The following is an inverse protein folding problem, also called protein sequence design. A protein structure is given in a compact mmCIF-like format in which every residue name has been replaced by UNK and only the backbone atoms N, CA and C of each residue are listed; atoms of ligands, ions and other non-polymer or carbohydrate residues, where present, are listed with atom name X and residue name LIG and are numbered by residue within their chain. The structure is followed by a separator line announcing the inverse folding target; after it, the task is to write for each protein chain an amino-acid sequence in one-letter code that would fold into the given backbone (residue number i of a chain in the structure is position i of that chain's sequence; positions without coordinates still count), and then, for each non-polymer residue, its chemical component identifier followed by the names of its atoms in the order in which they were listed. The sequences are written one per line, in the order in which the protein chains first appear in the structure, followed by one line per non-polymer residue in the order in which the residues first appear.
data_IF_781405645525
#
_entry.id   IF_781405645525
#
_cell.length_a   1.000
_cell.length_b   1.000
_cell.length_c   1.000
_cell.angle_alpha   90.00
_cell.angle_beta   90.00
_cell.angle_gamma   90.00
#
_symmetry.space_group_name_H-M   'P 1'
#
loop_
_entity.id
_entity.type
_entity.pdbx_description
1 polymer ?
#
# COMPACT_ATOMS: atom_id res chain seq x y z
N UNK A 1 -28.49 3.93 -0.48
CA UNK A 1 -28.26 4.85 -0.76
C UNK A 1 -26.74 4.73 -0.96
N UNK A 2 -26.35 5.21 -1.70
CA UNK A 2 -24.68 4.90 -2.20
C UNK A 2 -23.92 6.08 -1.96
N UNK A 3 -23.43 6.02 -1.13
CA UNK A 3 -22.93 7.07 -0.65
C UNK A 3 -21.61 7.47 -1.80
N UNK A 4 -21.21 8.72 -2.30
CA UNK A 4 -20.24 9.16 -3.14
C UNK A 4 -18.98 9.77 -2.33
N UNK A 5 -17.74 8.87 -2.59
CA UNK A 5 -16.46 9.64 -2.53
C UNK A 5 -16.72 11.24 -2.97
N UNK A 6 -17.10 12.37 -2.40
CA UNK A 6 -17.00 13.62 -3.10
C UNK A 6 -15.09 13.69 -2.56
N UNK A 7 -14.23 13.81 -3.32
CA UNK A 7 -12.85 14.51 -2.85
C UNK A 7 -13.17 15.85 -2.40
N UNK A 8 -13.12 15.73 -1.23
CA UNK A 8 -13.12 17.17 -0.40
C UNK A 8 -11.27 17.12 -0.17
N UNK A 9 -10.85 18.20 -0.71
CA UNK A 9 -9.29 18.28 -0.72
C UNK A 9 -9.53 19.17 1.15
N UNK A 10 -9.18 18.48 2.00
CA UNK A 10 -8.65 18.85 2.82
C UNK A 10 -7.16 18.65 3.27
N UNK A 11 -6.63 19.44 2.38
CA UNK A 11 -4.93 19.28 2.05
C UNK A 11 -3.94 19.09 3.66
N UNK A 12 -3.72 18.07 4.34
CA UNK A 12 -2.72 18.36 5.14
C UNK A 12 -1.25 18.11 4.69
N UNK A 13 -0.80 19.68 3.69
CA UNK A 13 0.28 19.20 2.63
C UNK A 13 1.77 19.37 3.22
N UNK A 14 1.48 18.62 4.41
CA UNK A 14 2.94 18.32 4.85
C UNK A 14 3.12 16.59 5.38
N UNK A 15 2.15 15.84 5.15
CA UNK A 15 2.11 14.34 4.92
C UNK A 15 2.46 13.76 3.94
N UNK A 16 3.65 12.82 4.43
CA UNK A 16 4.47 12.10 3.43
C UNK A 16 4.19 10.38 3.64
N UNK A 17 4.26 9.82 2.57
CA UNK A 17 3.81 8.39 2.54
C UNK A 17 5.36 7.58 2.59
N UNK A 18 5.59 6.51 3.01
CA UNK A 18 6.73 5.82 2.78
C UNK A 18 6.63 4.41 3.08
N UNK A 19 6.61 3.69 2.05
CA UNK A 19 6.61 2.07 2.14
C UNK A 19 7.33 1.68 2.25
N UNK A 20 7.43 0.47 3.13
CA UNK A 20 8.70 0.06 3.30
C UNK A 20 8.91 -1.34 3.73
N UNK A 21 9.90 -2.69 3.46
CA UNK A 21 9.76 -3.72 4.12
C UNK A 21 10.32 -3.80 5.54
N UNK A 22 9.82 -4.86 6.09
CA UNK A 22 9.99 -4.83 7.44
C UNK A 22 11.76 -5.19 7.63
N UNK A 23 12.39 -4.13 8.94
CA UNK A 23 13.57 -4.23 8.90
C UNK A 23 14.90 -3.51 7.38
N UNK A 24 13.79 -2.75 6.91
CA UNK A 24 14.89 -2.07 6.03
C UNK A 24 14.24 -0.82 6.23
N UNK A 25 14.62 0.87 5.41
CA UNK A 25 14.31 2.30 5.44
C UNK A 25 14.08 2.51 4.15
N UNK A 26 14.09 1.78 3.11
CA UNK A 26 14.13 2.03 2.04
C UNK A 26 12.69 2.50 1.46
N UNK A 27 12.15 3.20 0.92
CA UNK A 27 11.13 3.86 0.24
C UNK A 27 10.78 3.22 -1.19
N UNK A 28 9.86 2.24 -1.06
CA UNK A 28 9.32 1.59 -2.29
C UNK A 28 8.67 2.19 -2.92
N UNK A 29 7.89 3.26 -2.70
CA UNK A 29 6.59 4.04 -2.98
C UNK A 29 7.42 4.41 -4.75
N UNK A 30 6.54 4.35 -5.81
CA UNK A 30 7.04 4.66 -7.24
C UNK A 30 7.80 3.73 -7.46
N UNK A 31 8.43 2.86 -6.61
CA UNK A 31 9.31 2.06 -7.26
C UNK A 31 9.33 1.22 -7.78
N UNK A 32 10.38 0.22 -8.87
CA UNK A 32 9.78 -1.28 -9.32
C UNK A 32 10.48 -2.31 -8.78
N UNK A 33 10.68 -2.31 -7.72
CA UNK A 33 11.49 -3.10 -6.81
C UNK A 33 10.52 -4.50 -7.01
N UNK A 34 11.31 -5.57 -6.96
CA UNK A 34 10.12 -6.94 -7.06
C UNK A 34 9.49 -6.94 -5.34
N UNK A 35 8.51 -7.21 -5.53
CA UNK A 35 7.86 -7.65 -4.00
C UNK A 35 8.56 -9.12 -3.81
N UNK A 36 9.11 -9.37 -2.85
CA UNK A 36 9.30 -10.47 -2.20
C UNK A 36 7.86 -11.58 -1.54
N UNK A 37 7.94 -12.97 -1.56
CA UNK A 37 6.89 -13.58 -0.69
C UNK A 37 7.85 -13.97 0.77
N UNK A 38 6.60 -14.07 1.65
CA UNK A 38 7.17 -14.26 2.85
C UNK A 38 7.67 -13.02 3.99
N UNK A 39 7.43 -11.75 3.26
CA UNK A 39 7.96 -10.65 3.88
C UNK A 39 6.68 -9.53 4.45
N UNK A 40 6.84 -8.80 5.47
CA UNK A 40 6.17 -8.00 5.70
C UNK A 40 6.32 -6.47 5.03
N UNK A 41 5.38 -5.62 4.70
CA UNK A 41 5.58 -4.39 3.95
C UNK A 41 4.67 -3.90 5.08
N UNK A 42 5.30 -2.25 5.55
CA UNK A 42 4.61 -1.77 6.47
C UNK A 42 4.45 0.35 6.12
N UNK A 43 3.80 0.52 6.40
CA UNK A 43 3.65 1.74 5.53
C UNK A 43 3.89 2.92 7.13
N UNK A 44 4.61 3.91 6.47
CA UNK A 44 4.73 5.18 7.59
C UNK A 44 4.12 6.68 6.55
N UNK A 45 3.35 6.73 7.19
CA UNK A 45 2.86 8.30 7.49
C UNK A 45 3.11 9.99 8.76
N UNK A 46 3.94 10.57 7.93
CA UNK A 46 4.98 11.19 8.40
C UNK A 46 4.03 12.93 8.41
N UNK A 47 4.34 13.39 9.11
CA UNK A 47 4.32 15.11 8.41
C UNK A 47 5.88 16.01 9.33
N UNK A 48 5.75 16.71 7.83
CA UNK A 48 6.85 17.41 8.30
C UNK A 48 6.89 18.89 8.80
N UNK A 49 7.29 18.88 9.97
CA UNK A 49 7.16 19.85 11.14
C UNK A 49 7.97 21.16 10.83
N UNK A 50 9.42 20.56 10.33
CA UNK A 50 10.39 21.76 10.30
C UNK A 50 10.79 21.81 8.85
N UNK A 51 9.92 21.07 7.38
CA UNK A 51 10.06 21.64 5.80
C UNK A 51 11.09 21.06 5.48
N UNK A 52 11.93 20.25 6.17
CA UNK A 52 13.26 19.41 6.14
C UNK A 52 13.35 18.46 4.94
N UNK A 53 12.16 18.11 4.17
CA UNK A 53 11.86 17.16 3.21
C UNK A 53 12.30 15.57 3.79
N UNK A 54 12.55 15.48 5.19
CA UNK A 54 13.13 14.02 6.10
C UNK A 54 12.14 13.86 7.24
N UNK A 55 12.35 12.78 7.86
CA UNK A 55 11.32 11.89 8.42
C UNK A 55 12.74 12.31 9.69
N UNK A 56 11.73 13.07 10.70
CA UNK A 56 12.34 13.30 12.28
C UNK A 56 11.86 12.53 13.10
N UNK A 57 12.45 11.88 14.12
CA UNK A 57 11.46 11.33 15.05
C UNK A 57 10.51 12.68 15.58
N UNK A 58 9.09 11.39 16.35
CA UNK A 58 8.01 12.30 16.86
C UNK A 58 7.18 13.29 15.53
N UNK A 59 7.44 12.85 14.35
CA UNK A 59 6.57 12.79 12.90
C UNK A 59 5.58 12.24 12.81
N UNK A 60 5.81 10.83 13.20
CA UNK A 60 5.03 9.64 12.90
C UNK A 60 3.42 10.00 13.37
N UNK A 61 2.30 10.01 12.03
CA UNK A 61 0.96 10.16 12.40
C UNK A 61 0.28 9.51 11.29
N UNK A 62 0.75 7.94 11.31
CA UNK A 62 0.18 6.63 10.80
C UNK A 62 -1.05 6.79 11.57
N UNK A 63 -1.27 6.31 12.82
CA UNK A 63 -2.35 6.03 13.66
C UNK A 63 -3.33 7.37 13.45
N UNK A 64 -3.25 8.16 12.94
CA UNK A 64 -4.15 9.45 12.86
C UNK A 64 -4.87 9.07 11.39
N UNK A 65 -4.50 8.22 10.33
CA UNK A 65 -4.78 8.02 9.47
C UNK A 65 -5.76 6.42 9.34
N UNK A 66 -6.56 6.04 8.39
CA UNK A 66 -7.14 5.48 7.79
C UNK A 66 -6.11 4.77 6.36
N UNK A 67 -5.92 3.91 6.08
CA UNK A 67 -5.13 3.57 4.93
C UNK A 67 -6.02 1.92 4.56
N UNK A 68 -6.10 1.73 2.64
CA UNK A 68 -5.85 0.79 2.53
C UNK A 68 -4.59 0.30 1.56
N UNK A 69 -3.98 -0.72 1.16
CA UNK A 69 -3.24 -1.05 0.41
C UNK A 69 -3.86 -1.00 -1.12
N UNK A 70 -2.92 -0.97 -2.09
CA UNK A 70 -3.07 -0.83 -3.33
C UNK A 70 -2.40 -1.54 -4.19
N UNK A 71 -2.25 -2.52 -5.01
CA UNK A 71 -1.13 -2.96 -6.31
C UNK A 71 -1.20 -2.61 -7.19
N UNK A 72 -0.13 -1.83 -7.76
CA UNK A 72 0.14 -0.92 -8.80
C UNK A 72 0.62 -1.27 -10.00
N UNK A 73 0.06 -1.29 -11.22
CA UNK A 73 0.73 -2.29 -12.33
C UNK A 73 0.19 -2.87 -12.51
N UNK A 74 0.71 -3.98 -13.52
CA UNK A 74 0.32 -4.77 -14.23
C UNK A 74 2.00 -6.83 -13.63
N UNK A 75 1.15 -7.74 -13.62
CA UNK A 75 2.08 -8.89 -13.28
C UNK A 75 2.79 -8.91 -14.80
N UNK A 76 4.21 -8.98 -14.01
CA UNK A 76 5.20 -8.81 -15.32
C UNK A 76 5.41 -9.95 -16.02
N UNK A 77 5.24 -11.04 -15.54
CA UNK A 77 5.16 -12.09 -16.27
C UNK A 77 4.58 -12.65 -17.85
N UNK A 78 3.11 -13.58 -17.14
CA UNK A 78 2.24 -13.66 -17.51
C UNK A 78 1.25 -12.62 -18.32
N UNK A 79 1.47 -11.22 -17.55
CA UNK A 79 0.33 -10.33 -17.48
C UNK A 79 -0.90 -10.59 -17.20
N UNK A 80 -1.11 -11.56 -16.38
CA UNK A 80 -2.47 -12.03 -16.27
C UNK A 80 -3.32 -11.22 -15.04
N UNK A 81 -2.43 -10.47 -14.29
CA UNK A 81 -2.43 -9.54 -12.65
C UNK A 81 -2.98 -8.33 -13.28
N UNK A 82 -3.87 -8.07 -12.93
CA UNK A 82 -4.32 -6.49 -12.70
C UNK A 82 -4.01 -5.81 -11.42
N UNK A 83 -2.92 -4.55 -11.03
CA UNK A 83 -3.33 -4.02 -10.30
C UNK A 83 -4.58 -3.24 -9.70
N UNK A 84 -5.16 -3.26 -8.25
CA UNK A 84 -6.15 -2.69 -7.95
C UNK A 84 -6.18 -2.49 -6.04
N UNK A 85 -6.95 -2.18 -5.66
CA UNK A 85 -7.52 -2.42 -3.79
C UNK A 85 -7.14 -4.01 -3.65
N UNK A 86 -6.51 -4.02 -2.55
CA UNK A 86 -6.44 -5.22 -1.79
C UNK A 86 -7.59 -5.31 -0.84
N UNK A 87 -7.79 -6.24 -0.74
CA UNK A 87 -8.81 -6.59 0.05
C UNK A 87 -9.12 -6.20 1.72
N UNK A 88 -10.21 -5.80 2.17
CA UNK A 88 -10.77 -4.74 3.16
C UNK A 88 -9.99 -5.35 4.70
N UNK A 89 -9.91 -6.55 4.66
CA UNK A 89 -9.28 -7.21 5.28
C UNK A 89 -7.98 -6.31 5.98
N UNK A 90 -6.89 -6.04 5.07
CA UNK A 90 -5.94 -5.68 5.51
C UNK A 90 -5.77 -4.58 5.29
N UNK A 91 -7.27 -3.64 5.55
CA UNK A 91 -6.80 -2.21 5.95
C UNK A 91 -6.30 -2.06 7.41
N UNK A 92 -5.44 -1.02 7.21
CA UNK A 92 -4.80 -0.34 8.83
C UNK A 92 -3.96 -0.96 9.58
N UNK A 93 -3.42 -2.09 8.65
CA UNK A 93 -2.38 -3.26 9.06
C UNK A 93 -1.19 -3.56 7.95
N UNK A 94 0.01 -4.24 8.38
CA UNK A 94 1.23 -4.40 7.79
C UNK A 94 0.44 -5.34 6.75
N UNK A 95 0.85 -5.39 5.60
CA UNK A 95 0.67 -6.05 4.24
C UNK A 95 1.82 -7.31 4.31
N UNK A 96 1.53 -8.56 4.79
CA UNK A 96 2.15 -9.71 4.79
C UNK A 96 1.69 -10.74 3.41
N UNK A 97 2.71 -10.69 2.65
CA UNK A 97 2.67 -11.37 1.68
C UNK A 97 3.51 -12.64 1.55
N UNK A 98 2.08 -13.55 1.38
CA UNK A 98 2.08 -15.13 2.13
C UNK A 98 3.18 -15.73 1.10
N UNK A 99 4.24 -16.77 1.28
CA UNK A 99 4.93 -17.82 0.59
C UNK A 99 4.26 -18.14 -0.75
N UNK A 100 3.00 -18.45 -1.29
CA UNK A 100 2.64 -18.71 -2.38
C UNK A 100 1.61 -18.03 -3.11
N UNK A 101 1.80 -18.37 -4.05
CA UNK A 101 0.69 -17.00 -4.99
C UNK A 101 -0.46 -17.61 -4.88
N UNK A 102 -1.06 -18.75 -4.09
CA UNK A 102 -2.30 -18.85 -4.05
C UNK A 102 -3.06 -18.34 -2.85
N UNK A 103 -2.31 -18.75 -1.97
CA UNK A 103 -2.60 -17.75 -0.39
C UNK A 103 -2.63 -16.17 -0.79
N UNK A 104 -1.79 -15.73 -1.40
CA UNK A 104 -1.60 -14.21 -1.77
C UNK A 104 -2.73 -14.18 -2.39
N UNK A 105 -3.46 -14.85 -3.56
CA UNK A 105 -4.40 -14.58 -4.25
C UNK A 105 -5.80 -14.80 -3.08
N UNK A 106 -5.78 -15.39 -2.48
CA UNK A 106 -7.10 -15.48 -1.73
C UNK A 106 -6.84 -14.71 -0.52
N UNK A 107 -5.63 -14.12 -0.07
CA UNK A 107 -5.56 -12.99 0.80
C UNK A 107 -6.31 -11.54 0.33
N UNK A 108 -5.88 -11.49 -0.91
CA UNK A 108 -5.56 -10.33 -1.36
C UNK A 108 -6.47 -9.71 -2.33
N UNK A 109 -7.42 -10.81 -3.32
CA UNK A 109 -8.67 -10.20 -4.04
C UNK A 109 -9.71 -10.22 -2.97
N UNK A 110 -11.19 -8.96 -3.63
CA UNK A 110 -12.52 -9.64 -3.39
C UNK A 110 -13.17 -8.04 -3.06
N UNK A 111 -12.22 -7.39 -3.23
CA UNK A 111 -12.62 -5.88 -2.80
C UNK A 111 -13.37 -5.19 -4.17
N UNK A 112 -14.09 -4.05 -4.12
CA UNK A 112 -14.67 -3.52 -5.30
C UNK A 112 -13.50 -2.81 -5.64
N UNK A 113 -13.04 -2.89 -7.13
CA UNK A 113 -11.98 -2.34 -7.96
C UNK A 113 -10.51 -2.95 -7.43
N UNK A 114 -10.91 -3.97 -6.85
CA UNK A 114 -9.88 -5.18 -6.29
C UNK A 114 -8.80 -5.37 -6.78
N UNK A 115 -7.76 -5.64 -6.85
CA UNK A 115 -6.51 -6.65 -7.34
C UNK A 115 -7.03 -7.67 -7.98
N UNK A 116 -6.34 -8.57 -9.15
CA UNK A 116 -6.22 -9.48 -9.43
C UNK A 116 -5.17 -10.24 -9.91
N UNK A 117 -4.70 -11.24 -8.66
CA UNK A 117 -3.66 -12.16 -8.35
C UNK A 117 -2.99 -13.05 -9.44
N UNK A 118 -2.67 -12.43 -10.42
CA UNK A 118 -2.37 -13.83 -11.81
C UNK A 118 -1.72 -14.78 -11.48
N UNK A 119 -1.12 -15.65 -12.23
CA UNK A 119 -0.54 -16.58 -11.87
C UNK A 119 0.80 -16.63 -11.58
N UNK A 120 1.18 -15.06 -11.95
CA UNK A 120 2.65 -14.68 -11.09
C UNK A 120 2.81 -14.83 -10.07
N UNK A 121 1.44 -14.51 -9.27
CA UNK A 121 1.21 -13.92 -7.60
C UNK A 121 1.68 -12.29 -7.88
N UNK A 122 2.20 -12.02 -6.43
CA UNK A 122 2.53 -10.26 -6.59
C UNK A 122 3.40 -9.35 -6.85
N UNK A 123 4.84 -10.58 -7.33
CA UNK A 123 6.06 -10.15 -7.00
C UNK A 123 6.22 -9.08 -8.43
N UNK A 124 5.69 -8.40 -9.25
CA UNK A 124 5.33 -8.38 -10.52
C UNK A 124 4.90 -6.65 -9.71
N UNK A 125 4.19 -6.67 -8.99
CA UNK A 125 3.67 -5.30 -8.51
C UNK A 125 4.33 -4.30 -7.75
N UNK A 126 3.77 -2.73 -7.74
CA UNK A 126 4.17 -2.34 -7.08
C UNK A 126 3.31 -1.52 -5.83
N UNK A 127 3.41 -1.00 -4.89
CA UNK A 127 3.01 -0.83 -3.78
C UNK A 127 2.50 0.44 -4.06
N UNK A 128 1.29 0.64 -3.44
CA UNK A 128 0.52 2.18 -3.05
C UNK A 128 -0.39 2.10 -1.94
N UNK A 129 -0.65 3.27 -1.43
CA UNK A 129 -1.80 3.23 -0.70
C UNK A 129 -2.70 4.35 -0.99
N UNK A 130 -3.95 3.75 -0.54
CA UNK A 130 -5.30 5.18 -0.55
C UNK A 130 -5.17 5.35 1.13
N UNK A 131 -5.17 7.08 1.36
CA UNK A 131 -5.20 7.43 3.10
C UNK A 131 -5.84 8.27 2.97
N UNK A 132 -6.53 7.98 4.04
CA UNK A 132 -7.29 9.43 5.01
C UNK A 132 -7.82 9.95 6.19
N UNK A 133 -7.56 11.02 6.60
CA UNK A 133 -7.64 11.50 8.25
C UNK A 133 -8.97 10.63 9.02
N UNK A 134 -8.45 10.73 10.09
CA UNK A 134 -9.64 10.23 10.69
C UNK A 134 -10.63 10.87 11.02
#
# INVERSE_FOLDING_TARGET
MATTFRKVRWWDENVHVVIYESGSTTNLLGTSTPLKTDTTYKVLLWSDKNSNGTYDTGEDVTSQYDYRWKFVGTSAIAGTGTGGIVNENWNDKDLVIPVTNVDAKAAFEGAEGGVTVGSDGVQGFGLSIDYKRK
#
